data_IF_188919882563
#
_entry.id   IF_188919882563
#
_cell.length_a   1.000
_cell.length_b   1.000
_cell.length_c   1.000
_cell.angle_alpha   90.00
_cell.angle_beta   90.00
_cell.angle_gamma   90.00
#
_symmetry.space_group_name_H-M   'P 1'
#
loop_
_entity.id
_entity.type
_entity.pdbx_description
1 polymer ?
#
# COMPACT_ATOMS: atom_id res chain seq x y z
N UNK A 1 -33.92 25.38 15.94
CA UNK A 1 -32.86 26.36 16.07
C UNK A 1 -31.96 25.25 16.53
N UNK A 2 -31.03 24.71 15.58
CA UNK A 2 -30.17 23.95 15.78
C UNK A 2 -28.60 24.32 16.96
N UNK A 3 -29.24 24.14 18.37
CA UNK A 3 -28.15 24.80 19.13
C UNK A 3 -26.87 23.53 19.34
N UNK A 4 -26.95 22.46 18.58
CA UNK A 4 -25.73 21.63 18.49
C UNK A 4 -24.69 22.32 17.83
N UNK A 5 -24.95 23.03 16.70
CA UNK A 5 -23.46 23.72 15.28
C UNK A 5 -22.84 24.35 15.99
N UNK A 6 -23.17 25.80 16.70
CA UNK A 6 -23.06 26.88 17.68
C UNK A 6 -21.24 26.60 18.55
N UNK A 7 -21.99 25.51 18.83
CA UNK A 7 -20.92 24.86 20.50
C UNK A 7 -19.87 24.27 19.99
N UNK A 8 -19.75 24.00 18.78
CA UNK A 8 -18.83 22.84 18.13
C UNK A 8 -17.51 24.10 17.08
N UNK A 9 -18.75 25.34 17.05
CA UNK A 9 -17.76 26.15 16.07
C UNK A 9 -16.84 27.14 17.12
N UNK A 10 -17.26 27.30 17.97
CA UNK A 10 -17.00 28.12 19.58
C UNK A 10 -15.42 27.93 19.84
N UNK A 11 -15.88 26.24 20.38
CA UNK A 11 -14.70 25.93 20.96
C UNK A 11 -13.40 25.72 19.52
N UNK A 12 -13.82 25.15 18.37
CA UNK A 12 -13.19 25.03 17.27
C UNK A 12 -12.14 26.50 17.17
N UNK A 13 -12.02 27.77 17.42
CA UNK A 13 -12.10 29.17 17.13
C UNK A 13 -11.25 29.22 18.18
N UNK A 14 -11.35 28.44 19.16
CA UNK A 14 -10.10 28.74 20.32
C UNK A 14 -8.63 27.88 20.37
N UNK A 15 -8.73 26.95 19.20
CA UNK A 15 -7.55 26.07 18.99
C UNK A 15 -6.84 27.17 17.61
N UNK A 16 -6.08 27.46 17.81
CA UNK A 16 -4.63 27.95 17.25
C UNK A 16 -4.42 27.39 16.26
N UNK A 17 -5.15 26.58 15.24
CA UNK A 17 -4.99 25.50 14.48
C UNK A 17 -5.52 25.97 12.50
N UNK A 18 -5.49 25.15 11.98
CA UNK A 18 -6.17 25.64 10.88
C UNK A 18 -7.45 25.47 10.37
N UNK A 19 -8.80 25.84 10.42
CA UNK A 19 -9.94 25.19 9.72
C UNK A 19 -9.96 24.18 9.37
N UNK A 20 -9.14 23.90 8.19
CA UNK A 20 -8.83 22.83 7.41
C UNK A 20 -8.13 21.44 7.82
N UNK A 21 -7.27 21.51 9.30
CA UNK A 21 -7.03 20.53 10.02
C UNK A 21 -8.07 20.30 10.97
N UNK A 22 -8.95 20.99 11.13
CA UNK A 22 -10.45 20.84 12.20
C UNK A 22 -11.52 20.10 11.37
N UNK A 23 -11.19 20.65 10.23
CA UNK A 23 -12.27 19.71 9.19
C UNK A 23 -11.89 18.45 9.14
N UNK A 24 -10.25 18.09 8.49
CA UNK A 24 -10.28 16.76 8.69
C UNK A 24 -10.19 16.13 9.59
N UNK A 25 -9.96 16.47 11.21
CA UNK A 25 -10.36 15.62 12.52
C UNK A 25 -11.59 15.24 12.59
N UNK A 26 -12.87 15.86 11.86
CA UNK A 26 -14.22 15.90 12.58
C UNK A 26 -14.36 14.69 11.75
N UNK A 27 -13.70 14.94 10.03
CA UNK A 27 -14.07 13.84 9.35
C UNK A 27 -13.42 12.78 9.44
N UNK A 28 -12.86 12.62 9.75
CA UNK A 28 -11.93 11.19 10.74
C UNK A 28 -13.34 10.41 11.98
N UNK A 29 -13.18 11.32 12.65
CA UNK A 29 -14.28 11.16 13.88
C UNK A 29 -15.58 10.26 13.15
N UNK A 30 -15.86 11.55 12.49
CA UNK A 30 -17.63 10.79 11.73
C UNK A 30 -17.74 9.71 10.41
N UNK A 31 -16.06 8.92 10.86
CA UNK A 31 -16.05 7.87 9.75
C UNK A 31 -16.01 8.13 8.18
N UNK A 32 -15.99 9.58 7.93
CA UNK A 32 -16.00 9.63 6.13
C UNK A 32 -14.26 9.06 6.01
N UNK A 33 -14.50 8.81 4.54
CA UNK A 33 -13.47 8.39 4.21
C UNK A 33 -12.86 9.58 3.59
N UNK A 34 -11.25 9.94 4.08
CA UNK A 34 -10.65 10.92 3.46
C UNK A 34 -9.96 10.49 2.55
N UNK A 35 -9.42 11.18 1.63
CA UNK A 35 -8.69 10.75 0.50
C UNK A 35 -6.77 10.64 0.83
N UNK A 36 -6.67 9.31 0.57
CA UNK A 36 -5.27 8.85 1.28
C UNK A 36 -4.41 10.17 0.34
N UNK A 37 -3.45 11.18 1.14
CA UNK A 37 -2.70 11.97 0.85
C UNK A 37 -1.97 11.93 0.01
N UNK A 38 -0.78 10.26 0.59
CA UNK A 38 -0.06 9.78 -0.15
C UNK A 38 0.09 8.48 -1.09
N UNK A 39 0.05 8.30 -2.17
CA UNK A 39 0.55 6.62 -2.71
C UNK A 39 1.85 6.57 -2.04
N UNK A 40 2.94 6.33 -1.92
CA UNK A 40 4.48 5.74 -1.91
C UNK A 40 4.46 5.56 -3.61
N UNK A 41 5.96 5.33 -3.80
CA UNK A 41 6.42 5.88 -4.79
C UNK A 41 6.39 4.51 -6.34
N UNK A 42 6.29 4.71 -7.08
CA UNK A 42 5.82 3.55 -8.14
C UNK A 42 6.33 2.40 -7.97
N UNK A 43 6.38 1.02 -8.10
CA UNK A 43 6.50 0.01 -7.74
C UNK A 43 7.39 -0.04 -8.78
N UNK A 44 8.93 -0.95 -8.77
CA UNK A 44 9.75 -1.12 -9.72
C UNK A 44 9.70 -2.09 -10.59
N UNK A 45 8.68 -3.34 -10.18
CA UNK A 45 8.04 -4.22 -10.84
C UNK A 45 7.28 -3.73 -10.97
N UNK A 46 6.20 -4.62 -12.37
CA UNK A 46 5.14 -4.21 -12.92
C UNK A 46 4.02 -5.91 -12.59
N UNK A 47 3.01 -6.03 -12.62
CA UNK A 47 2.37 -7.10 -12.59
C UNK A 47 2.67 -8.01 -12.84
N UNK A 48 3.06 -7.47 -14.49
CA UNK A 48 3.47 -8.59 -15.41
C UNK A 48 4.91 -9.09 -15.10
N UNK A 49 5.74 -9.00 -14.86
CA UNK A 49 7.15 -8.90 -14.33
C UNK A 49 6.76 -9.97 -12.81
N UNK A 50 5.81 -9.55 -12.00
CA UNK A 50 5.59 -10.25 -10.72
C UNK A 50 5.09 -12.03 -11.46
N UNK A 51 3.91 -11.96 -12.38
CA UNK A 51 3.21 -13.46 -12.72
C UNK A 51 4.96 -13.91 -13.65
N UNK A 52 5.35 -13.84 -14.29
CA UNK A 52 6.68 -14.03 -14.89
C UNK A 52 7.48 -14.62 -14.04
N UNK A 53 7.95 -13.93 -12.71
CA UNK A 53 8.50 -14.21 -11.67
C UNK A 53 8.35 -15.44 -11.03
N UNK A 54 6.86 -15.47 -10.66
CA UNK A 54 5.99 -16.43 -10.19
C UNK A 54 6.19 -17.59 -11.11
N UNK A 55 5.75 -17.31 -11.96
CA UNK A 55 5.97 -18.89 -13.45
C UNK A 55 7.52 -19.02 -13.52
N UNK A 56 8.52 -18.81 -13.00
CA UNK A 56 9.62 -19.27 -13.79
C UNK A 56 10.27 -19.98 -12.17
N UNK A 57 9.62 -19.15 -10.68
CA UNK A 57 9.66 -20.06 -9.64
C UNK A 57 8.59 -21.21 -9.21
N UNK A 58 7.89 -21.64 -10.07
CA UNK A 58 7.02 -22.79 -10.07
C UNK A 58 7.38 -23.72 -11.01
N UNK A 59 8.51 -23.71 -12.03
CA UNK A 59 8.33 -24.39 -13.03
C UNK A 59 9.62 -24.65 -12.70
N UNK A 60 11.34 -23.70 -12.32
CA UNK A 60 12.39 -24.20 -12.30
C UNK A 60 12.27 -23.77 -10.52
N UNK A 61 12.94 -24.80 -9.75
CA UNK A 61 13.80 -24.52 -8.28
C UNK A 61 15.20 -23.67 -8.48
N UNK A 62 14.71 -22.12 -9.16
CA UNK A 62 15.71 -21.48 -9.31
C UNK A 62 16.38 -20.17 -8.41
N UNK A 63 17.08 -19.89 -8.30
CA UNK A 63 17.49 -18.55 -7.42
C UNK A 63 16.87 -17.32 -8.11
N UNK A 64 16.83 -16.50 -6.56
CA UNK A 64 15.82 -15.03 -7.24
C UNK A 64 17.28 -14.16 -8.22
N UNK A 65 18.42 -14.69 -8.25
CA UNK A 65 19.38 -13.68 -8.61
C UNK A 65 19.25 -14.36 -10.15
N UNK A 66 19.08 -15.56 -10.37
CA UNK A 66 19.29 -16.14 -12.21
C UNK A 66 17.11 -15.43 -12.73
N UNK A 67 16.70 -15.90 -12.00
CA UNK A 67 15.85 -14.95 -12.40
C UNK A 67 15.38 -13.69 -12.31
N UNK A 68 16.36 -13.11 -12.02
CA UNK A 68 16.55 -11.45 -12.46
C UNK A 68 17.14 -11.08 -13.15
N UNK A 69 18.19 -11.68 -13.50
CA UNK A 69 19.06 -12.34 -15.06
C UNK A 69 18.63 -13.06 -16.29
N UNK A 70 17.41 -14.08 -16.02
CA UNK A 70 16.59 -14.63 -17.27
C UNK A 70 15.45 -13.45 -17.78
N UNK A 71 15.07 -12.47 -16.74
CA UNK A 71 13.47 -12.12 -17.32
C UNK A 71 14.24 -10.41 -17.64
N UNK A 72 15.60 -10.38 -17.46
CA UNK A 72 16.26 -8.89 -17.93
C UNK A 72 15.43 -7.95 -16.61
N UNK A 73 15.41 -8.15 -15.52
CA UNK A 73 14.71 -7.32 -14.50
C UNK A 73 15.38 -5.83 -14.48
N UNK A 74 14.93 -4.55 -14.62
CA UNK A 74 15.56 -3.59 -14.11
C UNK A 74 15.44 -3.10 -12.11
N UNK A 75 15.72 -4.45 -11.99
CA UNK A 75 15.73 -4.36 -10.17
C UNK A 75 16.52 -5.19 -9.97
N UNK A 76 16.89 -4.39 -8.24
CA UNK A 76 17.86 -6.16 -7.32
C UNK A 76 16.97 -7.46 -7.18
N UNK A 77 17.85 -8.53 -7.21
CA UNK A 77 17.07 -9.97 -6.73
C UNK A 77 16.44 -10.03 -5.53
N UNK A 78 16.67 -8.89 -4.69
CA UNK A 78 16.39 -8.42 -3.64
C UNK A 78 14.33 -8.05 -2.88
N UNK A 79 14.42 -7.53 -4.87
CA UNK A 79 13.10 -6.97 -5.08
C UNK A 79 12.08 -7.82 -5.74
N UNK A 80 12.87 -9.20 -5.81
CA UNK A 80 12.56 -10.28 -7.05
C UNK A 80 11.73 -10.95 -5.37
N UNK A 81 12.66 -11.14 -4.70
CA UNK A 81 11.95 -12.06 -3.51
C UNK A 81 11.44 -11.18 -2.49
N UNK A 82 11.26 -9.81 -2.75
CA UNK A 82 10.01 -9.45 -2.11
C UNK A 82 8.66 -9.65 -3.00
N UNK A 83 8.88 -9.52 -4.00
CA UNK A 83 7.53 -9.82 -4.80
C UNK A 83 7.36 -11.11 -4.98
N UNK A 84 7.90 -12.04 -4.65
CA UNK A 84 7.79 -13.28 -4.72
C UNK A 84 6.76 -13.71 -3.26
N UNK A 85 7.42 -13.39 -2.26
CA UNK A 85 6.62 -13.45 -0.50
C UNK A 85 5.60 -12.58 -0.62
N UNK A 86 5.36 -11.58 -1.52
CA UNK A 86 3.78 -10.97 -1.53
C UNK A 86 3.13 -11.52 -1.93
N UNK A 87 3.58 -12.46 -3.47
CA UNK A 87 2.72 -13.45 -4.09
C UNK A 87 1.54 -14.20 -3.25
N UNK A 88 0.02 -14.00 -3.66
CA UNK A 88 -1.05 -15.05 -3.02
C UNK A 88 -0.23 -16.41 -3.10
N UNK A 89 -0.05 -16.63 -4.60
CA UNK A 89 -0.10 -18.51 -4.89
C UNK A 89 0.83 -18.65 -4.37
N UNK A 90 1.89 -18.07 -3.52
CA UNK A 90 2.94 -18.72 -3.07
C UNK A 90 2.36 -18.64 -1.36
N UNK A 91 1.99 -18.18 -0.82
CA UNK A 91 1.43 -17.75 0.67
C UNK A 91 0.41 -19.37 0.80
N UNK A 92 -0.05 -19.32 0.09
CA UNK A 92 -1.36 -20.40 -0.21
C UNK A 92 -0.51 -22.00 0.02
N UNK A 93 0.58 -22.26 -1.19
CA UNK A 93 1.33 -23.52 -0.73
C UNK A 93 2.03 -23.76 0.01
N UNK A 94 2.59 -22.97 0.81
CA UNK A 94 2.97 -22.49 2.55
C UNK A 94 2.04 -22.90 3.62
N UNK A 95 0.75 -22.82 3.46
CA UNK A 95 -0.12 -23.62 4.31
C UNK A 95 -0.89 -24.88 4.10
N UNK A 96 -0.40 -25.36 2.70
CA UNK A 96 -1.17 -26.93 2.77
C UNK A 96 -0.06 -27.78 2.72
N UNK A 97 1.22 -27.14 3.30
CA UNK A 97 2.54 -27.58 3.77
C UNK A 97 2.53 -27.66 4.86
#
# INVERSE_FOLDING_TARGET
>A
MNKGKLICQGKIYSINRPKSTVGEYLAKRNRKKLKKLKTGPKPKITSCDCRQIVKSCSTNNTSTRKIQQELNLPCSHTTVWRGLKQSKKLKFMKKIM
#
